data_IF_530343103526
#
_entry.id   IF_530343103526
#
_cell.length_a   1.000
_cell.length_b   1.000
_cell.length_c   1.000
_cell.angle_alpha   90.00
_cell.angle_beta   90.00
_cell.angle_gamma   90.00
#
_symmetry.space_group_name_H-M   'P 1'
#
loop_
_entity.id
_entity.type
_entity.pdbx_description
1 polymer ?
#
# COMPACT_ATOMS: atom_id res chain seq x y z
N UNK A 1 10.44 2.84 13.46
CA UNK A 1 9.49 2.49 12.14
C UNK A 1 7.86 1.28 13.06
N UNK A 2 6.79 1.65 12.41
CA UNK A 2 5.80 0.41 13.13
C UNK A 2 6.50 -1.11 12.61
N UNK A 3 5.98 -1.71 13.27
CA UNK A 3 6.52 -3.49 13.47
C UNK A 3 5.74 -3.42 12.30
N UNK A 4 6.62 -4.21 11.34
CA UNK A 4 6.08 -5.09 9.90
C UNK A 4 5.98 -6.41 10.13
N UNK A 5 5.15 -6.95 10.54
CA UNK A 5 5.53 -8.51 10.59
C UNK A 5 5.80 -8.74 8.67
N UNK A 6 6.42 -9.36 8.40
CA UNK A 6 6.84 -10.03 6.88
C UNK A 6 6.55 -11.56 6.65
N UNK A 7 6.73 -11.62 5.84
CA UNK A 7 6.93 -13.23 5.08
C UNK A 7 7.60 -13.10 3.62
N UNK A 8 8.04 -13.90 3.26
CA UNK A 8 9.03 -14.13 1.83
C UNK A 8 8.10 -13.43 0.88
N UNK A 9 6.61 -13.16 0.71
CA UNK A 9 5.60 -12.55 -0.60
C UNK A 9 4.73 -11.40 0.08
N UNK A 10 4.92 -11.46 1.39
CA UNK A 10 3.72 -10.73 2.15
C UNK A 10 4.28 -10.16 3.04
N UNK A 11 3.18 -8.83 3.39
CA UNK A 11 4.04 -8.00 4.53
C UNK A 11 2.17 -7.45 5.34
N UNK A 12 2.13 -7.77 7.14
CA UNK A 12 1.41 -6.99 7.63
C UNK A 12 1.74 -5.94 8.29
N UNK A 13 1.14 -4.33 7.84
CA UNK A 13 1.70 -3.34 8.10
C UNK A 13 0.50 -2.45 8.93
N UNK A 14 0.94 -2.17 10.32
CA UNK A 14 -0.23 -1.33 11.59
C UNK A 14 -0.09 0.13 11.08
N UNK A 15 -1.82 0.44 10.90
CA UNK A 15 -1.88 1.69 10.49
C UNK A 15 -2.51 1.99 11.88
N UNK A 16 -2.61 3.59 12.04
CA UNK A 16 -2.92 4.51 13.15
C UNK A 16 -3.70 5.38 12.55
N UNK A 17 -4.90 5.91 12.79
CA UNK A 17 -5.97 6.76 12.72
C UNK A 17 -5.15 8.21 12.56
N UNK A 18 -4.00 8.61 13.53
CA UNK A 18 -3.42 9.64 13.65
C UNK A 18 -2.17 9.97 12.91
N UNK A 19 -1.94 8.73 11.62
CA UNK A 19 -1.37 8.64 10.74
C UNK A 19 -1.84 9.84 9.72
N UNK A 20 -3.37 10.40 9.64
CA UNK A 20 -4.35 11.02 8.67
C UNK A 20 -4.57 12.32 9.55
N UNK A 21 -4.47 12.90 10.52
CA UNK A 21 -5.31 14.08 10.72
C UNK A 21 -6.37 14.51 10.62
N UNK A 22 -7.26 14.53 10.65
CA UNK A 22 -8.72 15.60 10.42
C UNK A 22 -8.05 16.74 9.97
N UNK A 23 -6.65 17.39 10.07
CA UNK A 23 -6.84 18.78 9.88
C UNK A 23 -7.08 19.47 8.48
N UNK A 24 -6.91 18.83 7.53
CA UNK A 24 -7.68 18.75 6.21
C UNK A 24 -8.80 18.37 5.46
N UNK A 25 -9.81 17.92 6.47
CA UNK A 25 -10.89 17.80 6.11
C UNK A 25 -11.03 15.90 6.35
N UNK A 26 -12.29 15.55 6.77
CA UNK A 26 -12.55 14.21 6.79
C UNK A 26 -12.09 13.26 5.47
N UNK A 27 -11.32 12.25 6.56
CA UNK A 27 -10.53 11.16 5.55
C UNK A 27 -12.38 10.21 5.32
N UNK A 28 -12.45 10.14 4.33
CA UNK A 28 -13.20 9.11 3.78
C UNK A 28 -13.03 7.60 3.44
N UNK A 29 -11.94 7.91 2.04
CA UNK A 29 -11.34 6.62 1.16
C UNK A 29 -9.77 6.39 1.77
N UNK A 30 -9.19 5.71 1.39
CA UNK A 30 -7.77 5.28 1.16
C UNK A 30 -7.81 3.88 0.91
N UNK A 31 -6.19 3.80 -0.28
CA UNK A 31 -5.72 3.28 -0.81
C UNK A 31 -4.14 2.67 -0.57
N UNK A 32 -3.72 1.77 -0.53
CA UNK A 32 -2.14 1.56 -0.57
C UNK A 32 -1.36 1.34 -1.62
N UNK A 33 -0.26 2.08 -1.60
CA UNK A 33 0.66 2.29 -2.80
C UNK A 33 1.98 1.62 -2.21
N UNK A 34 2.98 0.62 -2.97
CA UNK A 34 3.68 0.18 -2.18
C UNK A 34 4.73 0.19 -3.85
N UNK A 35 6.07 0.44 -3.43
CA UNK A 35 7.37 0.31 -4.45
C UNK A 35 8.65 -0.29 -3.74
N UNK A 36 9.46 -0.77 -4.46
CA UNK A 36 10.88 -1.06 -4.18
C UNK A 36 11.30 0.46 -3.52
N UNK A 37 11.07 1.51 -4.74
CA UNK A 37 10.95 2.61 -3.72
C UNK A 37 10.28 4.17 -4.58
N UNK A 38 10.39 4.70 -3.81
CA UNK A 38 9.17 6.33 -4.28
C UNK A 38 10.24 7.05 -5.18
N UNK A 39 10.13 7.58 -6.30
CA UNK A 39 11.19 8.31 -6.90
C UNK A 39 11.08 10.01 -6.19
N UNK A 40 9.72 10.38 -5.63
CA UNK A 40 9.11 11.53 -5.29
C UNK A 40 9.11 11.21 -3.94
N UNK A 41 8.69 12.81 -3.01
CA UNK A 41 7.86 12.35 -1.60
C UNK A 41 6.38 11.91 -1.93
N UNK A 42 5.81 12.22 -0.90
CA UNK A 42 4.57 12.14 -0.69
C UNK A 42 3.78 12.94 -1.59
N UNK A 43 3.08 12.22 -1.73
CA UNK A 43 2.32 13.14 -3.31
C UNK A 43 0.66 14.19 -2.47
N UNK A 44 0.28 14.88 -2.89
CA UNK A 44 -0.98 15.63 -2.79
C UNK A 44 -1.71 16.60 -3.05
N UNK A 45 -2.96 16.69 -3.48
CA UNK A 45 -3.56 17.45 -4.65
C UNK A 45 -5.18 17.62 -4.51
N UNK A 46 -5.69 18.64 -5.35
CA UNK A 46 -7.08 18.50 -5.38
C UNK A 46 -7.25 16.97 -6.09
N UNK A 47 -8.77 16.29 -6.27
CA UNK A 47 -9.57 15.52 -6.96
C UNK A 47 -10.08 16.27 -8.24
N UNK A 48 -9.71 15.80 -9.16
CA UNK A 48 -10.03 16.51 -10.74
C UNK A 48 -11.76 15.04 -10.93
N UNK A 49 -12.81 15.49 -11.07
CA UNK A 49 -13.94 15.19 -10.93
C UNK A 49 -14.53 13.85 -10.52
N UNK A 50 -13.81 14.26 -9.23
CA UNK A 50 -13.89 13.20 -8.02
C UNK A 50 -13.33 12.06 -7.80
N UNK A 51 -11.85 11.97 -9.13
CA UNK A 51 -10.91 11.03 -9.35
C UNK A 51 -9.83 11.69 -8.74
N UNK A 52 -8.94 10.60 -8.03
CA UNK A 52 -7.43 11.37 -7.95
C UNK A 52 -6.70 10.31 -8.65
N UNK A 53 -4.85 10.75 -8.74
CA UNK A 53 -4.03 10.74 -9.81
C UNK A 53 -3.92 9.03 -9.76
N UNK A 54 -3.90 8.87 -11.50
CA UNK A 54 -3.45 7.53 -11.84
C UNK A 54 -2.13 7.06 -11.37
N UNK A 55 -2.67 5.93 -10.88
CA UNK A 55 -1.28 4.88 -10.19
C UNK A 55 -1.16 4.02 -11.36
N UNK A 56 0.38 2.92 -11.18
CA UNK A 56 0.28 1.92 -12.20
C UNK A 56 -0.64 0.90 -11.26
N UNK A 57 -0.50 -0.04 -12.23
CA UNK A 57 -1.57 -1.68 -11.63
C UNK A 57 -0.26 -2.40 -11.21
N UNK A 58 -0.30 -3.45 -10.42
CA UNK A 58 0.70 -4.64 -9.85
C UNK A 58 1.43 -4.97 -11.05
N UNK A 59 0.84 -5.56 -12.15
CA UNK A 59 1.26 -6.23 -13.21
C UNK A 59 2.33 -4.85 -14.58
N UNK A 60 2.08 -3.77 -14.23
CA UNK A 60 3.18 -2.45 -14.95
C UNK A 60 4.03 -2.47 -14.26
N UNK A 61 4.01 -2.28 -12.81
CA UNK A 61 5.07 -2.15 -11.59
C UNK A 61 6.04 -3.01 -11.70
N UNK A 62 5.60 -4.46 -11.91
CA UNK A 62 6.41 -5.43 -11.85
C UNK A 62 6.81 -5.68 -13.39
N UNK A 63 7.14 -5.41 -13.86
CA UNK A 63 8.23 -5.15 -15.05
C UNK A 63 9.02 -4.25 -15.20
N UNK A 64 9.23 -3.45 -14.15
CA UNK A 64 10.65 -2.67 -13.96
C UNK A 64 11.53 -3.28 -12.79
N UNK A 65 12.99 -3.33 -12.76
CA UNK A 65 13.70 -3.34 -11.51
C UNK A 65 14.11 -1.79 -11.26
N UNK A 66 14.59 -1.50 -10.01
CA UNK A 66 13.15 -1.40 -9.20
C UNK A 66 12.12 -1.54 -9.91
N UNK A 67 11.05 -2.51 -8.50
CA UNK A 67 9.58 -2.05 -8.78
C UNK A 67 9.10 -0.80 -8.93
N UNK A 68 8.45 -0.34 -9.73
CA UNK A 68 7.86 0.99 -9.74
C UNK A 68 6.84 0.97 -8.53
N UNK A 69 6.10 2.43 -8.15
CA UNK A 69 4.70 2.66 -7.40
C UNK A 69 3.74 2.20 -8.21
N UNK A 70 3.47 0.91 -7.45
CA UNK A 70 1.45 0.46 -7.81
C UNK A 70 0.75 0.87 -6.63
N UNK A 71 -0.45 0.48 -7.12
CA UNK A 71 -1.45 0.85 -6.29
C UNK A 71 -2.24 -0.74 -6.18
N UNK A 72 -2.05 -0.78 -4.75
CA UNK A 72 -2.79 -2.66 -4.39
C UNK A 72 -4.56 -3.00 -4.68
N UNK A 73 -5.45 -1.82 -4.77
CA UNK A 73 -6.71 -1.95 -4.80
C UNK A 73 -7.30 -0.45 -5.20
N UNK A 74 -8.41 -0.64 -5.14
CA UNK A 74 -9.21 1.08 -5.84
C UNK A 74 -9.54 1.59 -4.18
N UNK A 75 -9.68 2.77 -4.05
CA UNK A 75 -9.83 3.55 -2.49
C UNK A 75 -11.00 2.63 -1.64
N UNK A 76 -10.83 2.17 -0.39
CA UNK A 76 -11.62 1.87 0.20
C UNK A 76 -12.41 2.67 1.14
N UNK A 77 -13.45 2.49 1.86
CA UNK A 77 -14.09 3.18 3.18
C UNK A 77 -12.77 3.15 4.04
N UNK A 78 -12.72 4.25 5.05
CA UNK A 78 -11.73 4.19 5.79
C UNK A 78 -12.26 3.31 6.75
N UNK A 79 -11.49 2.63 7.52
CA UNK A 79 -12.20 2.27 9.14
C UNK A 79 -12.12 2.98 10.36
N UNK A 80 -11.80 3.82 10.28
CA UNK A 80 -11.63 5.28 11.94
C UNK A 80 -13.06 5.26 11.61
N UNK A 81 -13.57 5.62 10.41
CA UNK A 81 -15.43 6.22 10.74
C UNK A 81 -15.67 5.12 11.07
N UNK A 82 -16.13 4.19 11.32
CA UNK A 82 -17.09 3.05 11.39
C UNK A 82 -16.94 2.90 13.17
N UNK A 83 -15.55 2.74 13.51
CA UNK A 83 -15.69 2.19 14.91
C UNK A 83 -14.30 3.55 15.41
N UNK A 84 -14.69 4.67 16.17
CA UNK A 84 -14.35 5.47 16.55
C UNK A 84 -13.44 5.46 17.59
N UNK A 85 -13.44 4.28 18.77
CA UNK A 85 -12.61 3.69 19.35
C UNK A 85 -11.71 2.40 18.71
N UNK A 86 -11.12 1.93 17.76
CA UNK A 86 -10.39 1.79 16.75
C UNK A 86 -9.67 2.40 16.39
N UNK A 87 -8.10 2.38 17.40
CA UNK A 87 -6.83 3.43 17.21
C UNK A 87 -6.42 3.28 15.68
N UNK A 88 -6.40 1.95 15.47
CA UNK A 88 -5.26 0.70 14.73
C UNK A 88 -5.74 -0.21 13.72
N UNK A 89 -5.42 -0.38 12.43
CA UNK A 89 -5.80 -0.90 11.62
C UNK A 89 -4.91 -2.31 11.22
N UNK A 90 -4.76 -3.29 11.14
CA UNK A 90 -3.18 -4.13 10.50
C UNK A 90 -4.22 -4.14 8.83
N UNK A 91 -3.22 -3.73 7.96
CA UNK A 91 -3.57 -4.21 6.53
C UNK A 91 -2.29 -5.21 6.24
N UNK A 92 -2.47 -6.37 5.20
CA UNK A 92 -1.75 -7.39 4.49
C UNK A 92 -1.82 -6.67 3.19
N UNK A 93 -0.39 -6.87 2.78
CA UNK A 93 -0.05 -6.85 1.27
C UNK A 93 0.84 -7.91 0.37
N UNK A 94 0.98 -7.77 -0.72
CA UNK A 94 0.98 -9.04 -0.85
C UNK A 94 0.60 -10.28 -1.02
N UNK A 95 -0.83 -10.43 -0.91
CA UNK A 95 -1.34 -11.32 -0.46
C UNK A 95 -2.46 -12.20 -1.43
N UNK A 96 -2.80 -11.36 -2.81
CA UNK A 96 -3.56 -11.76 -3.64
C UNK A 96 -2.87 -12.57 -5.02
N UNK A 97 -3.32 -13.41 -5.82
CA UNK A 97 -2.88 -14.23 -6.85
C UNK A 97 -3.70 -13.02 -8.15
N UNK A 98 -2.40 -12.08 -8.58
CA UNK A 98 -2.26 -11.90 -9.81
C UNK A 98 -1.85 -11.72 -11.02
N UNK A 99 -2.81 -11.49 -12.11
CA UNK A 99 -2.08 -11.76 -13.78
C UNK A 99 -1.26 -10.49 -14.03
N UNK A 100 -0.21 -11.07 -14.07
CA UNK A 100 1.09 -10.19 -14.82
C UNK A 100 0.89 -10.22 -16.35
N UNK A 101 -0.62 -10.00 -16.73
CA UNK A 101 -0.75 -9.32 -17.73
C UNK A 101 -2.11 -8.16 -17.94
N UNK A 102 -2.66 -8.26 -16.90
CA UNK A 102 -3.52 -7.83 -16.49
C UNK A 102 -3.40 -6.37 -15.89
N UNK A 103 -3.35 -4.98 -17.22
CA UNK A 103 -2.89 -4.20 -16.80
C UNK A 103 -3.82 -2.81 -16.50
N UNK A 104 -5.09 -3.43 -16.47
CA UNK A 104 -6.41 -2.41 -16.46
C UNK A 104 -7.15 -2.90 -15.06
N UNK A 105 -6.85 -3.58 -14.31
CA UNK A 105 -7.41 -3.81 -12.38
C UNK A 105 -6.48 -3.28 -11.60
N UNK A 106 -5.89 -2.97 -10.46
CA UNK A 106 -5.37 -3.03 -9.24
C UNK A 106 -5.86 -4.45 -8.75
N UNK A 107 -4.50 -4.74 -7.93
CA UNK A 107 -4.53 -6.12 -7.52
C UNK A 107 -3.12 -6.03 -6.59
N UNK A 108 -3.60 -7.06 -5.43
CA UNK A 108 -2.45 -6.70 -4.15
C UNK A 108 -1.15 -7.88 -4.69
N UNK A 109 -0.43 -8.30 -5.75
CA UNK A 109 0.02 -9.47 -6.37
C UNK A 109 1.58 -9.65 -5.53
N UNK A 110 2.15 -10.86 -5.47
CA UNK A 110 3.00 -11.35 -4.05
C UNK A 110 4.34 -9.92 -4.68
N UNK A 111 4.81 -10.02 -3.44
CA UNK A 111 5.93 -9.36 -3.41
C UNK A 111 7.19 -10.26 -3.35
N UNK A 112 8.25 -9.62 -4.01
CA UNK A 112 9.48 -10.11 -4.17
C UNK A 112 10.16 -10.77 -2.97
N UNK A 113 10.45 -11.75 -3.05
CA UNK A 113 11.42 -12.52 -1.24
C UNK A 113 13.01 -11.77 -1.09
N UNK A 114 13.28 -11.47 0.17
CA UNK A 114 14.43 -10.92 0.45
C UNK A 114 14.57 -9.58 -0.24
N UNK A 115 13.91 -8.64 -0.22
CA UNK A 115 13.58 -7.40 -0.79
C UNK A 115 12.82 -6.66 -0.09
N UNK A 116 13.76 -5.22 0.07
CA UNK A 116 13.13 -4.25 0.60
C UNK A 116 12.50 -2.97 0.19
N UNK A 117 11.17 -2.71 0.61
CA UNK A 117 9.94 -2.02 0.16
C UNK A 117 9.67 -1.08 0.91
N UNK A 118 8.99 0.03 0.33
CA UNK A 118 8.64 1.12 0.87
C UNK A 118 7.11 0.90 0.84
N UNK A 119 6.17 1.41 1.52
CA UNK A 119 4.80 1.15 1.58
C UNK A 119 4.46 3.09 1.94
N UNK A 120 3.20 3.60 1.18
CA UNK A 120 2.66 4.63 1.73
C UNK A 120 1.09 4.70 1.54
N UNK A 121 0.35 5.19 2.67
CA UNK A 121 -1.04 5.21 2.29
C UNK A 121 -1.28 6.22 1.94
N UNK A 122 -2.41 6.27 0.61
CA UNK A 122 -2.83 7.70 -0.08
C UNK A 122 -4.45 7.94 0.82
N UNK A 123 -4.84 8.89 1.93
CA UNK A 123 -5.87 9.09 2.27
C UNK A 123 -6.71 10.06 1.16
N UNK A 124 -8.17 9.81 0.79
CA UNK A 124 -9.03 10.72 0.28
C UNK A 124 -9.82 11.41 0.89
N UNK A 125 -10.53 12.68 0.83
CA UNK A 125 -11.32 13.86 1.38
C UNK A 125 -12.30 13.98 0.11
N UNK A 126 -13.60 14.60 0.74
CA UNK A 126 -14.43 15.02 -0.62
C UNK A 126 -13.91 15.13 -1.56
N UNK A 127 -13.22 16.39 -1.51
CA UNK A 127 -12.09 16.94 -2.46
C UNK A 127 -10.80 17.05 -2.69
N UNK A 128 -10.06 16.49 -2.13
CA UNK A 128 -8.58 16.18 -2.38
C UNK A 128 -8.20 15.19 -1.88
N UNK A 129 -6.47 15.05 -2.21
CA UNK A 129 -5.85 13.48 -1.56
C UNK A 129 -4.22 13.22 -1.15
N UNK A 130 -3.95 12.62 -0.41
CA UNK A 130 -2.37 13.05 0.43
C UNK A 130 -1.77 11.55 0.65
N UNK A 131 -0.84 11.85 0.42
CA UNK A 131 0.24 10.32 0.98
C UNK A 131 0.73 10.69 1.89
N UNK A 132 0.21 9.66 2.98
CA UNK A 132 1.20 9.19 4.27
C UNK A 132 3.18 9.62 4.05
N UNK A 133 3.78 9.46 5.60
CA UNK A 133 4.73 9.37 5.61
C UNK A 133 4.97 7.96 5.11
N UNK A 134 6.92 7.30 4.66
CA UNK A 134 6.74 6.15 4.15
C UNK A 134 7.05 5.23 5.27
N UNK A 135 6.48 3.73 4.91
CA UNK A 135 7.28 2.86 5.25
C UNK A 135 7.94 1.79 5.24
N UNK A 136 8.78 1.88 5.91
CA UNK A 136 9.73 0.76 4.93
C UNK A 136 9.99 -0.35 6.00
N UNK A 137 9.79 -1.62 4.53
CA UNK A 137 9.96 -2.82 5.82
C UNK A 137 10.85 -3.69 4.27
N UNK A 138 11.17 -5.24 4.54
CA UNK A 138 11.82 -6.22 4.11
C UNK A 138 11.08 -7.40 3.71
N UNK A 139 10.78 -8.13 3.09
CA UNK A 139 10.73 -9.50 3.15
C UNK A 139 11.74 -10.32 3.45
N UNK A 140 10.92 -11.96 3.69
CA UNK A 140 12.10 -12.34 4.22
C UNK A 140 12.54 -13.22 3.07
N UNK A 141 13.38 -14.07 3.07
CA UNK A 141 14.13 -15.12 2.11
C UNK A 141 13.10 -16.23 2.15
N UNK A 142 12.70 -16.89 0.93
CA UNK A 142 11.97 -17.80 0.91
C UNK A 142 12.60 -19.12 1.85
N UNK A 143 11.48 -19.56 2.55
CA UNK A 143 12.31 -20.94 3.47
C UNK A 143 12.23 -22.09 2.33
N UNK A 144 13.56 -22.51 2.08
CA UNK A 144 13.38 -23.88 1.48
C UNK A 144 13.41 -24.94 2.55
N UNK A 145 12.38 -25.40 2.15
CA UNK A 145 12.26 -26.71 3.22
C UNK A 145 13.33 -27.65 3.12
N UNK A 146 14.19 -27.47 4.54
CA UNK A 146 14.76 -28.47 4.35
C UNK A 146 14.12 -29.74 4.94
N UNK A 147 14.20 -30.42 4.33
CA UNK A 147 13.64 -31.99 4.47
C UNK A 147 14.92 -32.36 4.76
N UNK A 148 15.32 -32.86 6.10
CA UNK A 148 15.80 -33.37 6.82
C UNK A 148 15.28 -35.02 6.53
N UNK A 149 16.25 -35.57 5.48
CA UNK A 149 16.19 -37.29 5.03
C UNK A 149 16.28 -37.89 6.57
#
# INVERSE_FOLDING_TARGET
LPPVKSSSHSAVVTIHRDLFPNTEGTILYFTILVAQTFPHGPAHGWLTNGTGPTTSTWAEAIQDRPILPYQTSAPRKTPFQAAPSSEVEEIKVGSERCSETDYETYCDGPLEPATAYELRIRAFTSTGYRDSGTIKFQTEHPTTGFLML
#
